data_IF_074949213073
#
_entry.id   IF_074949213073
#
_cell.length_a   1.000
_cell.length_b   1.000
_cell.length_c   1.000
_cell.angle_alpha   90.00
_cell.angle_beta   90.00
_cell.angle_gamma   90.00
#
_symmetry.space_group_name_H-M   'P 1'
#
loop_
_entity.id
_entity.type
_entity.pdbx_description
1 polymer ?
#
# COMPACT_ATOMS: atom_id res chain seq x y z
N UNK A 1 -83.77 22.25 -8.30
CA UNK A 1 -84.07 23.94 -7.54
C UNK A 1 -83.29 23.31 -5.81
N UNK A 2 -82.31 24.12 -5.41
CA UNK A 2 -81.96 24.37 -4.04
C UNK A 2 -80.31 23.79 -3.87
N UNK A 3 -79.69 24.63 -3.48
CA UNK A 3 -78.06 24.66 -3.14
C UNK A 3 -77.90 23.74 -2.02
N UNK A 4 -76.59 23.40 -2.00
CA UNK A 4 -75.53 23.42 -0.47
C UNK A 4 -73.82 23.32 -0.81
N UNK A 5 -73.49 24.22 -0.89
CA UNK A 5 -72.23 24.80 -0.22
C UNK A 5 -71.39 23.65 0.97
N UNK A 6 -70.20 24.35 0.65
CA UNK A 6 -69.06 23.70 1.20
C UNK A 6 -68.13 23.85 0.56
N UNK A 7 -67.04 24.77 0.29
CA UNK A 7 -65.77 25.14 1.41
C UNK A 7 -64.86 24.23 0.98
N UNK A 8 -63.66 25.24 0.77
CA UNK A 8 -62.09 24.79 1.34
C UNK A 8 -61.60 23.57 1.75
N UNK A 9 -60.53 23.73 0.58
CA UNK A 9 -59.05 23.55 1.15
C UNK A 9 -57.82 23.40 -0.10
N UNK A 10 -57.19 24.75 0.33
CA UNK A 10 -55.95 24.85 -0.63
C UNK A 10 -54.47 24.20 0.47
N UNK A 11 -54.23 23.44 0.17
CA UNK A 11 -53.08 22.73 0.56
C UNK A 11 -51.92 22.89 -0.29
N UNK A 12 -51.39 24.06 0.20
CA UNK A 12 -50.02 24.41 -0.75
C UNK A 12 -48.91 23.72 -0.52
N UNK A 13 -48.42 22.75 -1.97
CA UNK A 13 -47.46 21.83 -1.23
C UNK A 13 -45.52 22.66 -1.80
N UNK A 14 -45.04 22.65 -0.13
CA UNK A 14 -43.92 23.14 0.12
C UNK A 14 -42.81 22.04 0.26
N UNK A 15 -42.08 21.48 -0.68
CA UNK A 15 -40.95 20.73 -0.81
C UNK A 15 -39.45 21.33 -1.23
N UNK A 16 -39.02 21.67 -0.20
CA UNK A 16 -38.21 21.85 -0.08
C UNK A 16 -37.33 20.94 0.25
N UNK A 17 -36.62 20.38 -1.19
CA UNK A 17 -35.69 19.39 -0.67
C UNK A 17 -34.34 20.04 -0.70
N UNK A 18 -33.90 19.44 0.37
CA UNK A 18 -32.43 19.57 0.96
C UNK A 18 -31.34 19.06 -0.07
N UNK A 19 -30.60 19.96 -0.93
CA UNK A 19 -29.69 19.15 -1.61
C UNK A 19 -28.32 18.68 -0.73
N UNK A 20 -28.38 17.73 -0.52
CA UNK A 20 -26.98 17.52 0.61
C UNK A 20 -25.91 17.54 -0.60
N UNK A 21 -25.25 18.53 -0.43
CA UNK A 21 -23.39 18.42 -0.79
C UNK A 21 -22.95 17.21 -0.38
N UNK A 22 -22.68 16.18 -0.87
CA UNK A 22 -21.20 15.36 -0.63
C UNK A 22 -20.40 15.86 -1.24
N UNK A 23 -19.69 16.37 -0.14
CA UNK A 23 -17.96 16.82 -0.51
C UNK A 23 -17.54 15.59 -0.74
N UNK A 24 -16.97 15.44 -2.04
CA UNK A 24 -15.83 14.71 -2.81
C UNK A 24 -14.90 15.36 -1.79
N UNK A 25 -13.96 14.57 -0.98
CA UNK A 25 -12.62 14.74 -0.61
C UNK A 25 -11.84 14.87 -2.01
N UNK A 26 -11.46 15.51 -1.83
CA UNK A 26 -10.33 16.16 -3.07
C UNK A 26 -9.22 15.49 -2.44
N UNK A 27 -8.63 14.58 -3.00
CA UNK A 27 -7.00 14.14 -2.94
C UNK A 27 -6.64 15.45 -3.02
N UNK A 28 -5.65 15.37 -1.76
CA UNK A 28 -4.65 16.84 -1.40
C UNK A 28 -3.38 16.87 -2.77
N UNK A 29 -3.15 17.61 -3.27
CA UNK A 29 -2.37 17.91 -3.55
C UNK A 29 -0.82 17.50 -3.51
N UNK A 30 0.22 16.49 -3.70
CA UNK A 30 1.38 15.73 -3.51
C UNK A 30 2.03 17.39 -2.26
N UNK A 31 2.53 17.11 -1.37
CA UNK A 31 3.60 17.50 -1.14
C UNK A 31 5.37 17.52 -1.96
N UNK A 32 6.00 18.67 -2.40
CA UNK A 32 6.97 18.71 -3.09
C UNK A 32 7.61 17.40 -2.66
N UNK A 33 8.00 17.23 -1.27
CA UNK A 33 8.47 15.70 -1.11
C UNK A 33 8.28 13.90 -1.60
N UNK A 34 6.96 14.09 -1.51
CA UNK A 34 5.95 12.74 -2.01
C UNK A 34 6.33 13.22 -3.60
N UNK A 35 6.26 14.27 -4.34
CA UNK A 35 6.15 14.28 -5.70
C UNK A 35 7.46 13.62 -6.75
N UNK A 36 8.53 13.43 -5.56
CA UNK A 36 9.63 12.73 -6.04
C UNK A 36 9.70 10.91 -6.29
N UNK A 37 8.62 10.68 -5.30
CA UNK A 37 8.75 9.66 -5.11
C UNK A 37 7.48 8.58 -5.68
N UNK A 38 6.61 9.64 -6.47
CA UNK A 38 5.39 9.36 -7.45
C UNK A 38 6.23 9.26 -8.73
N UNK A 39 7.27 9.09 -9.29
CA UNK A 39 7.61 9.25 -9.94
C UNK A 39 8.72 7.63 -10.71
N UNK A 40 8.81 7.06 -8.93
CA UNK A 40 9.12 5.22 -9.25
C UNK A 40 7.58 4.47 -8.51
N UNK A 41 6.81 5.24 -7.60
CA UNK A 41 6.33 4.37 -6.66
C UNK A 41 4.93 5.27 -7.40
N UNK A 42 4.63 5.53 -8.55
CA UNK A 42 3.50 5.76 -9.34
C UNK A 42 2.58 6.77 -8.84
N UNK A 43 1.25 7.14 -8.92
CA UNK A 43 1.08 7.94 -8.85
C UNK A 43 -0.09 7.78 -7.54
N UNK A 44 -0.31 8.35 -6.73
CA UNK A 44 -1.14 7.76 -5.38
C UNK A 44 -0.29 6.77 -4.72
N UNK A 45 1.07 7.02 -5.00
CA UNK A 45 2.01 5.50 -4.80
C UNK A 45 1.87 4.15 -5.14
N UNK A 46 0.59 3.79 -6.06
CA UNK A 46 0.84 2.56 -6.88
C UNK A 46 1.17 2.65 -7.95
N UNK A 47 2.81 1.72 -8.09
CA UNK A 47 3.85 1.41 -9.13
C UNK A 47 3.01 0.79 -10.16
N UNK A 48 3.51 1.23 -10.96
CA UNK A 48 3.08 -0.06 -12.79
C UNK A 48 4.47 -0.70 -12.76
N UNK A 49 5.63 -0.25 -12.26
CA UNK A 49 6.57 -1.39 -11.79
C UNK A 49 6.90 -2.29 -11.52
N UNK A 50 7.15 -3.55 -11.76
CA UNK A 50 7.14 -5.16 -11.36
C UNK A 50 7.55 -4.88 -10.21
N UNK A 51 9.16 -4.42 -9.73
CA UNK A 51 10.14 -4.56 -8.58
C UNK A 51 9.70 -3.43 -7.60
N UNK A 52 9.33 -2.19 -8.15
CA UNK A 52 8.95 -1.06 -7.28
C UNK A 52 7.68 -1.47 -6.58
N UNK A 53 7.86 -1.31 -5.22
CA UNK A 53 6.44 -1.49 -4.55
C UNK A 53 5.61 -0.65 -4.96
N UNK A 54 4.13 -0.89 -4.08
CA UNK A 54 3.01 -0.07 -3.48
C UNK A 54 3.28 0.56 -2.38
N UNK A 55 3.39 1.79 -2.37
CA UNK A 55 3.21 2.11 -0.81
C UNK A 55 2.31 3.41 -0.50
N UNK A 56 0.93 3.19 -1.19
CA UNK A 56 0.10 3.55 -0.44
C UNK A 56 -0.48 2.83 0.61
N UNK A 57 -1.46 3.59 1.26
CA UNK A 57 -2.29 3.12 3.04
C UNK A 57 -1.31 2.57 3.91
N UNK A 58 0.13 2.24 3.57
CA UNK A 58 1.08 1.89 4.73
C UNK A 58 0.76 2.63 5.35
N UNK A 59 1.21 2.38 7.18
CA UNK A 59 1.09 3.49 8.06
C UNK A 59 2.30 4.15 8.30
N UNK A 60 2.30 5.60 8.39
CA UNK A 60 3.04 6.56 8.37
C UNK A 60 4.12 5.99 9.28
N UNK A 61 4.06 5.29 10.55
CA UNK A 61 5.35 4.51 11.35
C UNK A 61 5.93 3.88 10.24
N UNK A 62 5.37 2.99 9.34
CA UNK A 62 6.05 1.94 8.73
C UNK A 62 6.76 2.46 7.59
N UNK A 63 6.54 3.76 7.07
CA UNK A 63 6.96 4.25 5.95
C UNK A 63 8.18 5.34 6.53
N UNK A 64 8.06 5.58 7.21
CA UNK A 64 9.34 6.69 8.60
C UNK A 64 10.26 5.58 9.22
N UNK A 65 9.69 4.83 9.52
CA UNK A 65 10.76 3.61 10.06
C UNK A 65 11.39 2.69 8.63
N UNK A 66 10.83 3.20 7.43
CA UNK A 66 11.64 2.36 6.88
C UNK A 66 12.66 3.33 5.90
N UNK A 67 12.57 4.57 5.84
CA UNK A 67 12.94 5.83 5.41
C UNK A 67 14.11 6.17 6.32
N UNK A 68 14.14 5.96 7.50
CA UNK A 68 15.45 6.12 8.36
C UNK A 68 16.44 4.45 8.63
N UNK A 69 15.73 3.31 7.60
CA UNK A 69 16.25 2.05 7.88
C UNK A 69 17.24 2.25 6.39
N UNK A 70 16.74 3.10 5.52
CA UNK A 70 17.28 3.49 4.54
C UNK A 70 18.98 4.33 4.66
N UNK A 71 18.44 5.74 4.91
CA UNK A 71 18.98 6.26 5.62
C UNK A 71 20.97 5.86 6.36
N UNK A 72 20.24 4.71 7.09
CA UNK A 72 21.21 3.96 8.09
C UNK A 72 22.01 3.08 7.35
N UNK A 73 20.99 2.40 5.94
CA UNK A 73 21.97 1.74 5.02
C UNK A 73 21.55 0.43 5.72
N UNK A 74 20.75 0.45 6.66
CA UNK A 74 20.24 -1.03 7.13
C UNK A 74 19.45 -2.20 6.31
N UNK A 75 18.94 -1.65 5.12
CA UNK A 75 17.89 -2.37 4.10
C UNK A 75 19.00 -2.21 3.04
N UNK A 76 19.26 -3.17 1.67
CA UNK A 76 19.51 -3.28 0.52
C UNK A 76 18.85 -2.29 -0.27
N UNK A 77 19.60 -1.38 -0.85
CA UNK A 77 18.92 -0.06 -1.70
C UNK A 77 19.74 -0.42 -3.50
N UNK A 78 18.31 -1.04 -4.29
CA UNK A 78 17.95 -1.79 -5.18
C UNK A 78 18.01 -0.74 -5.92
N UNK A 79 18.73 -0.98 -6.96
CA UNK A 79 18.44 0.46 -8.15
C UNK A 79 17.32 0.40 -9.26
N UNK A 80 16.30 1.16 -8.90
CA UNK A 80 15.27 1.42 -10.20
C UNK A 80 15.27 2.44 -10.71
N UNK A 81 14.48 2.45 -11.70
CA UNK A 81 14.76 3.81 -13.07
C UNK A 81 13.21 4.40 -12.83
N UNK A 82 13.26 6.00 -12.53
CA UNK A 82 12.46 6.79 -12.45
C UNK A 82 11.61 6.68 -14.28
N UNK A 83 10.13 6.70 -13.60
CA UNK A 83 9.31 5.98 -14.62
C UNK A 83 8.51 7.25 -15.96
N UNK A 84 8.43 8.11 -14.41
CA UNK A 84 7.91 9.96 -15.01
C UNK A 84 8.31 10.65 -14.41
N UNK A 85 8.34 12.31 -14.78
CA UNK A 85 9.12 13.50 -14.36
C UNK A 85 9.82 13.89 -15.15
N UNK A 86 10.74 14.66 -14.25
CA UNK A 86 11.80 15.60 -15.54
C UNK A 86 13.27 14.23 -15.24
N UNK A 87 13.21 13.32 -14.18
CA UNK A 87 14.17 12.07 -14.14
C UNK A 87 14.21 10.99 -15.10
N UNK A 88 12.88 11.13 -15.87
CA UNK A 88 12.46 9.73 -16.38
C UNK A 88 13.80 8.94 -17.00
N UNK A 89 13.60 7.85 -16.68
CA UNK A 89 15.00 6.67 -17.50
C UNK A 89 16.25 7.29 -17.20
N UNK A 90 16.23 7.76 -15.55
CA UNK A 90 17.50 7.93 -15.07
C UNK A 90 17.30 6.86 -14.11
N UNK A 91 18.65 6.54 -13.22
CA UNK A 91 18.58 5.37 -11.84
C UNK A 91 19.04 6.11 -11.08
N UNK A 92 18.08 5.66 -9.48
CA UNK A 92 18.58 6.00 -8.17
C UNK A 92 18.06 4.73 -7.38
N UNK A 93 18.07 5.07 -5.79
CA UNK A 93 17.95 4.02 -5.33
C UNK A 93 17.46 4.29 -4.01
N UNK A 94 17.02 3.65 -3.08
CA UNK A 94 16.26 4.66 -1.87
C UNK A 94 17.19 5.04 -0.76
N UNK A 95 18.73 4.75 -0.97
CA UNK A 95 19.69 4.82 -0.13
C UNK A 95 19.99 6.35 -0.27
N UNK A 96 20.09 6.89 -2.00
CA UNK A 96 20.48 8.18 -2.05
C UNK A 96 18.72 9.31 -1.83
N UNK A 97 17.90 8.42 -2.27
CA UNK A 97 16.68 9.15 -1.87
C UNK A 97 16.48 9.80 -0.83
N UNK A 98 16.65 8.37 0.67
CA UNK A 98 16.42 8.51 1.98
C UNK A 98 17.65 9.39 2.26
N UNK A 99 18.65 9.60 1.76
CA UNK A 99 19.69 10.41 2.81
C UNK A 99 19.63 12.10 2.33
N UNK A 100 18.97 12.12 1.48
CA UNK A 100 18.46 13.79 0.98
C UNK A 100 16.81 14.27 1.97
N UNK A 101 16.45 12.96 2.40
CA UNK A 101 15.04 13.72 3.46
C UNK A 101 15.26 14.32 4.92
N UNK A 102 14.93 15.62 5.21
CA UNK A 102 15.12 15.64 6.27
C UNK A 102 13.77 15.05 7.12
N UNK A 103 13.85 15.01 8.32
CA UNK A 103 12.70 14.60 9.50
C UNK A 103 11.22 14.81 9.16
N UNK A 104 11.19 16.16 8.77
CA UNK A 104 9.81 17.12 8.22
C UNK A 104 9.62 16.04 7.35
N UNK A 105 10.18 16.12 6.20
CA UNK A 105 9.72 15.26 4.54
C UNK A 105 9.65 13.89 4.87
N UNK A 106 10.04 12.99 5.40
CA UNK A 106 10.19 11.98 6.10
C UNK A 106 8.03 11.92 6.77
N UNK A 107 8.04 12.48 7.69
CA UNK A 107 6.59 12.86 8.29
C UNK A 107 5.50 13.12 6.95
N UNK A 108 6.03 14.39 5.90
CA UNK A 108 4.89 14.44 5.40
C UNK A 108 5.24 13.54 4.29
N UNK A 109 5.88 13.08 3.37
CA UNK A 109 5.62 11.77 2.98
C UNK A 109 4.91 10.88 3.25
N UNK A 110 5.43 10.21 4.48
CA UNK A 110 4.41 9.24 5.80
C UNK A 110 2.87 9.43 5.64
N UNK A 111 2.24 11.20 5.88
CA UNK A 111 1.08 11.84 5.69
C UNK A 111 0.15 11.40 4.79
N UNK A 112 1.25 11.56 3.94
CA UNK A 112 0.38 12.02 1.96
C UNK A 112 0.03 10.28 1.70
N UNK A 113 1.22 9.20 1.63
CA UNK A 113 0.55 8.17 1.41
C UNK A 113 -0.51 6.85 2.43
N UNK A 114 -0.35 7.60 3.37
CA UNK A 114 -0.78 6.95 4.59
C UNK A 114 -2.39 7.27 4.37
N UNK A 115 -2.58 8.15 3.83
CA UNK A 115 -4.17 8.61 2.93
C UNK A 115 -4.64 8.09 2.00
N UNK A 116 -3.34 7.76 0.89
CA UNK A 116 -4.10 7.01 -0.29
C UNK A 116 -4.34 5.45 -0.61
N UNK A 117 -5.23 5.18 -1.10
CA UNK A 117 -5.43 3.96 -1.37
C UNK A 117 -4.88 2.90 -2.00
N UNK A 118 -4.57 1.72 -1.10
CA UNK A 118 -3.60 0.82 -1.68
C UNK A 118 -4.38 0.03 -3.33
N UNK A 119 -4.05 0.18 -4.55
CA UNK A 119 -4.33 -0.89 -5.70
C UNK A 119 -3.96 -2.02 -5.46
N UNK A 120 -4.31 -3.05 -5.18
CA UNK A 120 -4.26 -4.57 -5.75
C UNK A 120 -3.52 -4.45 -7.33
N UNK A 121 -2.45 -5.29 -6.83
CA UNK A 121 -1.63 -5.55 -8.26
C UNK A 121 -2.32 -6.45 -8.86
N UNK A 122 -2.54 -6.30 -10.19
CA UNK A 122 -2.86 -7.29 -11.01
C UNK A 122 -1.88 -8.12 -11.73
N UNK A 123 -2.01 -9.10 -11.26
CA UNK A 123 -0.55 -10.21 -11.80
C UNK A 123 -1.27 -11.82 -11.95
N UNK A 124 -0.15 -12.34 -12.89
CA UNK A 124 -0.94 -14.22 -13.18
C UNK A 124 -0.39 -15.05 -11.83
N UNK A 125 -0.81 -15.71 -11.25
CA UNK A 125 -1.10 -16.89 -9.94
C UNK A 125 -1.05 -18.16 -10.54
N UNK A 126 -0.27 -19.38 -9.86
CA UNK A 126 -0.44 -20.27 -10.38
C UNK A 126 -1.41 -21.02 -9.37
N UNK A 127 -2.63 -21.34 -9.46
CA UNK A 127 -3.65 -21.91 -8.39
C UNK A 127 -3.29 -22.84 -7.36
N UNK A 128 -2.20 -23.76 -7.74
CA UNK A 128 -2.25 -25.14 -6.98
C UNK A 128 -0.87 -24.12 -5.59
N UNK A 129 -0.06 -22.80 -6.15
CA UNK A 129 0.87 -22.52 -4.98
C UNK A 129 -0.01 -21.75 -4.34
N UNK A 130 -1.02 -20.80 -4.89
CA UNK A 130 -2.28 -20.16 -4.28
C UNK A 130 -2.86 -20.99 -3.26
N UNK A 131 -3.39 -22.39 -3.31
CA UNK A 131 -3.62 -23.37 -2.15
C UNK A 131 -2.94 -23.66 -0.67
N UNK A 132 -1.80 -23.60 -1.69
CA UNK A 132 -0.70 -24.21 -0.51
C UNK A 132 -0.22 -23.02 0.18
N UNK A 133 0.42 -22.09 -0.63
CA UNK A 133 0.23 -20.84 0.51
C UNK A 133 -0.28 -20.14 1.15
N UNK A 134 -2.12 -20.06 0.82
CA UNK A 134 -3.15 -19.54 1.72
C UNK A 134 -2.98 -20.72 3.34
N UNK A 135 -2.40 -21.90 3.22
CA UNK A 135 -2.53 -22.69 4.39
C UNK A 135 -1.52 -22.26 4.87
N UNK A 136 0.17 -22.11 4.34
CA UNK A 136 1.21 -21.80 5.15
C UNK A 136 1.13 -20.47 5.73
N UNK A 137 0.58 -19.78 5.02
CA UNK A 137 0.01 -18.10 5.97
C UNK A 137 -0.65 -18.47 7.37
N UNK A 138 -1.74 -19.07 7.24
CA UNK A 138 -2.72 -19.17 8.28
C UNK A 138 -2.02 -19.62 9.14
N UNK A 139 -0.90 -20.55 8.89
CA UNK A 139 -0.48 -21.25 10.10
C UNK A 139 1.25 -20.63 10.43
N UNK A 140 1.82 -19.75 9.75
CA UNK A 140 2.96 -18.88 10.00
C UNK A 140 2.64 -17.58 10.19
N UNK A 141 1.98 -16.89 9.27
CA UNK A 141 2.31 -15.36 8.94
C UNK A 141 0.77 -15.20 9.98
N UNK A 142 -0.05 -14.94 9.89
CA UNK A 142 -1.62 -14.67 9.94
C UNK A 142 -1.19 -13.76 11.14
N UNK A 143 -0.78 -14.36 12.34
CA UNK A 143 -0.85 -13.74 13.64
C UNK A 143 -0.06 -12.16 13.98
N UNK A 144 0.82 -12.32 12.41
CA UNK A 144 1.20 -10.45 12.80
C UNK A 144 1.04 -9.84 11.39
N UNK A 145 0.69 -10.38 10.18
CA UNK A 145 0.03 -10.10 9.10
C UNK A 145 -1.30 -10.52 9.08
N UNK A 146 -2.36 -9.87 9.58
CA UNK A 146 -3.75 -9.99 9.12
C UNK A 146 -4.43 -9.39 8.56
N UNK A 147 -5.48 -10.60 8.22
CA UNK A 147 -6.38 -9.71 6.86
C UNK A 147 -5.77 -10.58 5.59
N UNK A 148 -5.35 -11.60 5.98
CA UNK A 148 -4.56 -11.98 4.67
C UNK A 148 -3.55 -11.42 3.80
N UNK A 149 -2.85 -10.48 5.16
CA UNK A 149 -1.69 -9.60 5.06
C UNK A 149 -2.12 -8.21 4.19
N UNK A 150 -3.33 -7.60 4.73
CA UNK A 150 -3.89 -6.20 3.71
C UNK A 150 -4.15 -5.19 5.30
N UNK A 151 -3.56 -5.81 6.43
CA UNK A 151 -4.24 -4.61 7.07
C UNK A 151 -2.88 -3.97 7.65
N UNK A 152 -2.93 -2.27 7.06
CA UNK A 152 -1.81 -1.58 7.63
C UNK A 152 -1.64 -1.33 8.86
N UNK A 153 -2.38 -1.85 9.87
CA UNK A 153 -2.29 -1.53 11.55
C UNK A 153 -1.77 -2.46 12.35
N UNK A 154 -1.10 -3.49 11.17
CA UNK A 154 0.12 -4.34 11.68
C UNK A 154 1.66 -3.92 12.01
N UNK A 155 1.78 -2.77 11.35
CA UNK A 155 3.49 -1.99 10.92
C UNK A 155 3.95 -3.04 10.69
N UNK A 156 3.27 -4.40 9.88
CA UNK A 156 4.47 -5.45 9.47
C UNK A 156 4.66 -5.12 7.60
N UNK A 157 3.57 -4.17 7.19
CA UNK A 157 3.74 -3.72 5.95
C UNK A 157 2.55 -4.44 5.20
N UNK A 158 2.03 -3.82 4.04
CA UNK A 158 0.81 -4.85 3.07
C UNK A 158 1.60 -5.57 2.44
N UNK A 159 1.27 -6.85 2.29
CA UNK A 159 1.49 -8.09 1.73
C UNK A 159 0.44 -8.64 0.70
N UNK A 160 -0.38 -8.14 0.82
CA UNK A 160 -2.23 -8.66 0.08
C UNK A 160 -1.77 -7.61 -1.35
N UNK A 161 -1.61 -8.25 -2.51
CA UNK A 161 -2.15 -7.89 -4.03
C UNK A 161 -0.52 -6.73 -3.95
N UNK A 162 0.12 -7.06 -3.00
CA UNK A 162 1.61 -6.13 -3.57
C UNK A 162 2.15 -7.15 -4.37
N UNK A 163 3.34 -6.08 -5.30
CA UNK A 163 4.23 -6.95 -6.75
C UNK A 163 4.61 -8.31 -5.90
N UNK A 164 4.48 -9.52 -6.67
CA UNK A 164 4.91 -10.59 -6.31
C UNK A 164 6.78 -10.75 -6.74
N UNK A 165 7.06 -10.15 -7.71
CA UNK A 165 8.75 -9.62 -7.83
C UNK A 165 9.31 -8.94 -6.54
N UNK A 166 8.41 -8.24 -6.42
CA UNK A 166 9.37 -7.17 -4.85
C UNK A 166 9.05 -8.27 -3.71
N UNK A 167 7.61 -8.84 -3.43
CA UNK A 167 7.99 -9.45 -2.30
C UNK A 167 8.92 -10.98 -2.04
N UNK A 168 9.15 -11.45 -2.91
CA UNK A 168 10.34 -12.20 -3.27
C UNK A 168 11.29 -12.01 -3.36
N UNK A 169 11.96 -10.51 -3.34
CA UNK A 169 12.97 -10.00 -3.18
C UNK A 169 13.22 -9.67 -1.82
N UNK A 170 12.36 -9.10 -1.71
CA UNK A 170 12.32 -8.86 0.01
C UNK A 170 12.48 -10.29 1.26
N UNK A 171 11.96 -11.33 1.10
CA UNK A 171 11.74 -12.38 2.05
C UNK A 171 13.18 -13.42 1.33
N UNK A 172 14.05 -12.58 0.03
CA UNK A 172 15.42 -13.56 0.02
C UNK A 172 16.38 -12.90 1.05
N UNK A 173 15.96 -11.07 0.90
CA UNK A 173 16.96 -10.44 1.80
C UNK A 173 16.66 -10.51 3.09
N UNK A 174 15.52 -10.79 3.64
CA UNK A 174 15.38 -11.44 4.82
C UNK A 174 16.34 -12.61 5.05
N UNK A 175 16.22 -13.98 4.07
CA UNK A 175 16.85 -14.87 4.47
C UNK A 175 18.26 -15.13 4.37
N UNK A 176 18.64 -14.02 3.91
CA UNK A 176 20.52 -13.25 3.51
C UNK A 176 20.80 -12.69 4.89
N UNK A 177 19.73 -12.87 5.72
CA UNK A 177 19.96 -11.41 6.81
C UNK A 177 20.75 -10.31 6.36
N UNK A 178 20.16 -9.52 5.20
CA UNK A 178 20.99 -8.72 4.49
C UNK A 178 19.88 -7.39 5.02
N UNK A 179 18.61 -7.34 5.09
CA UNK A 179 17.85 -6.95 5.68
C UNK A 179 17.23 -7.34 7.28
N UNK A 180 16.97 -6.16 7.91
CA UNK A 180 16.60 -6.31 9.52
C UNK A 180 15.06 -6.82 9.35
N UNK A 181 14.97 -7.89 10.26
CA UNK A 181 13.59 -7.86 10.53
C UNK A 181 13.54 -8.28 12.08
N UNK A 182 12.02 -8.19 12.31
CA UNK A 182 11.26 -8.18 13.77
C UNK A 182 11.84 -9.42 14.65
N UNK A 183 12.26 -9.50 15.41
CA UNK A 183 12.75 -10.40 16.29
C UNK A 183 11.83 -12.13 16.18
N UNK A 184 11.02 -12.12 16.35
CA UNK A 184 9.42 -12.86 16.41
C UNK A 184 9.34 -13.67 14.74
N UNK A 185 9.47 -12.60 13.78
CA UNK A 185 9.36 -12.68 12.26
C UNK A 185 10.70 -13.84 11.61
N UNK A 186 11.95 -13.78 12.64
CA UNK A 186 12.97 -14.27 12.22
C UNK A 186 12.80 -16.02 11.61
N UNK A 187 12.73 -16.60 13.30
CA UNK A 187 12.52 -17.72 13.60
C UNK A 187 11.32 -18.70 12.44
N UNK A 188 10.23 -17.70 12.06
CA UNK A 188 9.44 -18.20 11.05
C UNK A 188 9.78 -18.32 9.45
N UNK A 189 11.03 -16.87 9.54
CA UNK A 189 11.77 -16.91 8.22
C UNK A 189 12.53 -17.97 7.52
N UNK A 190 13.37 -18.20 8.79
CA UNK A 190 14.38 -19.56 9.01
C UNK A 190 13.92 -20.48 7.82
N UNK A 191 12.40 -20.72 9.37
CA UNK A 191 12.01 -22.04 8.73
C UNK A 191 11.16 -22.16 7.51
N UNK A 192 10.84 -21.40 6.76
CA UNK A 192 10.66 -21.49 5.39
C UNK A 192 11.69 -22.19 4.29
N UNK A 193 11.51 -22.58 3.40
CA UNK A 193 12.32 -23.20 2.33
C UNK A 193 11.60 -22.71 1.41
N UNK A 194 12.39 -22.35 0.11
CA UNK A 194 12.16 -21.38 -0.92
C UNK A 194 11.03 -22.05 -2.09
N UNK A 195 10.21 -23.02 -2.07
CA UNK A 195 8.99 -23.83 -2.26
C UNK A 195 7.98 -23.06 -1.75
N UNK A 196 7.83 -22.99 -0.57
CA UNK A 196 7.14 -22.40 0.65
C UNK A 196 6.92 -20.76 0.48
N UNK A 197 8.32 -20.02 0.42
CA UNK A 197 7.99 -18.56 -0.31
C UNK A 197 7.31 -18.57 -1.46
N UNK A 198 8.15 -19.64 -2.84
CA UNK A 198 7.28 -19.28 -3.89
C UNK A 198 5.58 -19.39 -3.69
N UNK A 199 5.15 -20.56 -2.87
CA UNK A 199 3.44 -20.65 -2.22
C UNK A 199 3.42 -19.10 -1.63
N UNK A 200 3.54 -18.83 -1.15
CA UNK A 200 3.11 -17.68 -0.05
C UNK A 200 3.21 -16.66 -1.20
N UNK A 201 4.06 -16.00 -1.96
CA UNK A 201 4.48 -14.90 -2.68
C UNK A 201 3.04 -15.21 -3.69
N UNK A 202 2.72 -16.37 -4.40
CA UNK A 202 1.43 -16.66 -5.24
C UNK A 202 0.04 -16.53 -4.23
N UNK A 203 0.19 -16.80 -3.29
CA UNK A 203 -1.02 -16.26 -2.47
C UNK A 203 -1.30 -15.15 -2.15
N UNK A 204 -0.01 -14.36 -1.69
CA UNK A 204 -0.59 -13.14 -1.89
C UNK A 204 -0.72 -11.95 -2.93
N UNK A 205 -0.18 -12.62 -3.53
CA UNK A 205 0.24 -11.84 -5.49
C UNK A 205 -1.55 -12.76 -6.02
N UNK A 206 -2.40 -13.33 -5.36
CA UNK A 206 -3.48 -13.68 -5.52
C UNK A 206 -4.74 -12.80 -5.70
N UNK A 207 -4.59 -12.44 -4.62
CA UNK A 207 -5.47 -10.81 -3.93
C UNK A 207 -5.70 -9.71 -4.94
N UNK A 208 -6.05 -9.64 -5.80
CA UNK A 208 -6.00 -8.84 -6.36
C UNK A 208 -8.11 -7.70 -6.80
#
# INVERSE_FOLDING_TARGET
MKKNFTAHILLACGALLGMSLSAVASAADAPKAAESCIACHGKDGNSTDTHVPNIASYSEEYLANTMKKYQNKERPCVEAEYQSGSKKGTKSDMCKIAAELSADDIAKVGEYFTAQTFVRTAQTTDPELVKKGKSLYKLKCYTCHSEDGSFPGDHAGILAGQKMAYVKQQTKFFKEGKRPMPKKMKPKMENLDDAEIEALVHYFGSIQ
#
